data_IF_476168469761
#
_entry.id   IF_476168469761
#
_cell.length_a   1.000
_cell.length_b   1.000
_cell.length_c   1.000
_cell.angle_alpha   90.00
_cell.angle_beta   90.00
_cell.angle_gamma   90.00
#
_symmetry.space_group_name_H-M   'P 1'
#
loop_
_entity.id
_entity.type
_entity.pdbx_description
1 polymer ?
#
# COMPACT_ATOMS: atom_id res chain seq x y z
N UNK A 1 1.47 -11.08 17.06
CA UNK A 1 2.11 -10.63 16.41
C UNK A 1 2.10 -10.73 15.26
N UNK A 2 1.52 -10.83 14.79
CA UNK A 2 1.84 -11.64 14.04
C UNK A 2 1.42 -10.97 12.50
N UNK A 3 1.54 -9.66 12.20
CA UNK A 3 1.72 -9.48 10.81
C UNK A 3 2.54 -9.17 10.32
N UNK A 4 2.80 -9.74 9.07
CA UNK A 4 3.43 -10.01 8.55
C UNK A 4 4.31 -8.37 7.92
N UNK A 5 5.43 -7.59 8.08
CA UNK A 5 5.65 -6.71 7.75
C UNK A 5 5.24 -5.77 6.32
N UNK A 6 5.53 -6.50 5.69
CA UNK A 6 5.00 -6.36 4.07
C UNK A 6 3.82 -6.32 4.05
N UNK A 7 2.80 -6.37 5.01
CA UNK A 7 1.42 -6.54 4.86
C UNK A 7 0.59 -4.93 4.76
N UNK A 8 1.84 -4.02 6.02
CA UNK A 8 1.11 -2.87 5.63
C UNK A 8 1.64 -2.01 4.57
N UNK A 9 2.81 -2.81 3.75
CA UNK A 9 3.75 -2.07 2.72
C UNK A 9 2.82 -2.35 1.53
N UNK A 10 2.00 -3.42 1.15
CA UNK A 10 1.36 -3.77 0.43
C UNK A 10 0.19 -2.70 0.32
N UNK A 11 -0.83 -2.98 1.49
CA UNK A 11 -1.93 -2.05 2.55
C UNK A 11 -1.81 -0.40 1.41
N UNK A 12 -0.33 0.34 1.77
CA UNK A 12 -0.09 1.39 1.05
C UNK A 12 0.34 1.49 -0.23
N UNK A 13 0.91 0.49 -1.12
CA UNK A 13 0.71 0.31 -2.56
C UNK A 13 -0.85 0.37 -3.40
N UNK A 14 -1.61 -0.37 -2.31
CA UNK A 14 -2.85 -0.71 -2.64
C UNK A 14 -3.58 1.00 -3.01
N UNK A 15 -3.30 1.57 -1.58
CA UNK A 15 -4.15 2.88 -1.02
C UNK A 15 -3.55 4.13 -2.00
N UNK A 16 -2.76 3.84 -2.69
CA UNK A 16 -1.65 5.28 -3.68
C UNK A 16 -2.41 4.70 -5.31
N UNK A 17 -2.65 3.25 -5.15
CA UNK A 17 -3.27 3.29 -6.67
C UNK A 17 -4.86 3.50 -7.18
N UNK A 18 -5.57 3.30 -5.70
CA UNK A 18 -6.52 3.29 -5.24
C UNK A 18 -7.33 4.62 -5.69
N UNK A 19 -6.08 5.77 -5.00
CA UNK A 19 -5.95 7.19 -5.47
C UNK A 19 -6.27 7.79 -6.33
N UNK A 20 -4.93 7.42 -7.02
CA UNK A 20 -4.70 8.17 -8.43
C UNK A 20 -4.65 7.22 -10.16
N UNK A 21 -5.32 6.18 -9.45
CA UNK A 21 -5.10 5.14 -11.16
C UNK A 21 -4.03 4.88 -11.78
N UNK A 22 -3.13 5.52 -12.03
CA UNK A 22 -1.91 4.06 -12.40
C UNK A 22 -0.94 5.11 -11.74
N UNK A 23 0.50 3.89 -11.99
CA UNK A 23 1.90 4.55 -11.35
C UNK A 23 3.04 3.83 -12.06
N UNK A 24 3.54 4.61 -12.35
CA UNK A 24 5.08 3.71 -12.27
C UNK A 24 5.61 3.00 -11.15
N UNK A 25 6.59 2.00 -10.98
CA UNK A 25 7.05 1.45 -10.36
C UNK A 25 8.17 2.78 -9.55
N UNK A 26 8.53 3.60 -10.00
CA UNK A 26 9.69 4.45 -10.03
C UNK A 26 8.64 5.76 -8.81
N UNK A 27 7.29 6.20 -9.56
CA UNK A 27 6.78 6.68 -8.66
C UNK A 27 5.99 6.45 -7.42
N UNK A 28 6.12 5.02 -7.37
CA UNK A 28 5.46 4.70 -6.45
C UNK A 28 6.58 4.23 -5.39
N UNK A 29 8.20 3.97 -5.42
CA UNK A 29 8.83 4.17 -4.73
C UNK A 29 9.04 5.62 -4.01
N UNK A 30 9.02 6.37 -4.90
CA UNK A 30 9.33 7.95 -4.48
C UNK A 30 8.15 7.85 -3.27
N UNK A 31 7.09 7.80 -3.90
CA UNK A 31 5.04 7.97 -2.76
C UNK A 31 5.56 7.32 -1.45
N UNK A 32 6.25 6.14 -1.76
CA UNK A 32 6.41 5.39 -0.40
C UNK A 32 7.46 5.65 0.35
N UNK A 33 9.00 5.61 -0.27
CA UNK A 33 10.40 5.77 0.61
C UNK A 33 10.64 4.49 0.08
N UNK A 34 10.27 3.61 -0.88
CA UNK A 34 10.63 2.19 -0.85
C UNK A 34 11.85 2.18 -1.69
N UNK A 35 13.04 1.29 -1.64
CA UNK A 35 13.58 1.07 -2.84
C UNK A 35 12.89 0.88 -3.98
N UNK A 36 13.97 0.89 -5.25
CA UNK A 36 12.94 0.28 -6.16
C UNK A 36 12.83 -1.49 -6.44
N UNK A 37 13.75 -1.69 -5.54
CA UNK A 37 13.58 -3.19 -5.33
C UNK A 37 12.54 -4.03 -4.63
N UNK A 38 12.84 -3.37 -4.08
CA UNK A 38 11.32 -3.62 -2.88
C UNK A 38 10.38 -3.23 -3.60
N UNK A 39 10.15 -2.10 -4.39
CA UNK A 39 8.64 -1.75 -4.99
C UNK A 39 8.50 -3.37 -6.03
N UNK A 40 9.22 -3.22 -6.74
CA UNK A 40 9.26 -4.51 -7.88
C UNK A 40 9.34 -5.34 -7.35
N UNK A 41 9.85 -5.96 -6.48
CA UNK A 41 9.23 -7.55 -5.78
C UNK A 41 7.90 -6.99 -5.34
N UNK A 42 7.44 -5.89 -4.57
CA UNK A 42 5.81 -6.06 -4.26
C UNK A 42 4.72 -6.25 -5.17
N UNK A 43 5.05 -5.16 -6.42
CA UNK A 43 4.37 -5.28 -7.13
C UNK A 43 4.51 -6.70 -8.45
N UNK A 44 5.23 -7.24 -8.41
CA UNK A 44 5.44 -8.47 -8.99
C UNK A 44 4.74 -9.60 -8.12
N UNK A 45 4.13 -9.43 -6.88
CA UNK A 45 4.07 -10.30 -6.20
C UNK A 45 2.03 -10.11 -6.33
N UNK A 46 1.66 -8.81 -6.22
CA UNK A 46 0.68 -8.48 -6.39
C UNK A 46 0.48 -8.66 -7.52
N UNK A 47 1.03 -8.90 -8.75
CA UNK A 47 0.48 -9.16 -10.03
C UNK A 47 0.13 -10.69 -9.95
N UNK A 48 1.12 -11.48 -9.52
CA UNK A 48 1.05 -12.86 -9.41
C UNK A 48 -0.55 -13.12 -8.69
N UNK A 49 -1.03 -12.67 -8.13
CA UNK A 49 -2.08 -12.67 -7.32
C UNK A 49 -3.28 -11.81 -7.52
N UNK A 50 -2.57 -10.99 -8.73
CA UNK A 50 -4.30 -10.45 -9.65
C UNK A 50 -4.95 -9.41 -9.11
N UNK A 51 -3.57 -8.74 -8.21
CA UNK A 51 -3.98 -7.13 -7.53
C UNK A 51 -4.03 -6.12 -8.19
N UNK A 52 -2.62 -6.23 -9.06
CA UNK A 52 -2.48 -5.25 -9.67
C UNK A 52 -2.23 -5.56 -11.04
N UNK A 53 -2.20 -4.76 -12.04
CA UNK A 53 -2.14 -5.50 -13.63
C UNK A 53 -1.10 -4.42 -14.10
N UNK A 54 -0.46 -4.52 -15.58
CA UNK A 54 0.32 -3.77 -15.84
C UNK A 54 -0.44 -2.34 -16.86
N UNK A 55 -0.43 -1.13 -17.42
CA UNK A 55 -0.66 -0.72 -17.94
C UNK A 55 0.36 0.24 -18.98
N UNK A 56 0.20 -0.77 -20.12
CA UNK A 56 1.39 -0.58 -21.38
C UNK A 56 0.89 1.43 -21.63
N UNK A 57 1.89 2.34 -21.52
CA UNK A 57 1.82 3.24 -22.77
C UNK A 57 2.14 3.43 -23.87
N UNK A 58 2.07 2.69 -24.99
CA UNK A 58 2.67 3.08 -26.32
C UNK A 58 2.73 4.58 -26.42
N UNK A 59 4.03 5.64 -26.01
CA UNK A 59 3.84 6.70 -27.23
C UNK A 59 4.31 6.78 -28.51
N UNK A 60 3.90 7.75 -29.43
CA UNK A 60 4.25 8.03 -30.72
C UNK A 60 5.52 7.81 -30.86
N UNK A 61 6.38 8.14 -29.95
CA UNK A 61 8.00 8.38 -29.84
C UNK A 61 8.58 7.01 -29.48
N UNK A 62 8.73 5.99 -29.56
CA UNK A 62 8.78 4.73 -28.80
C UNK A 62 9.88 4.34 -28.40
N UNK A 63 10.58 5.92 -27.46
CA UNK A 63 11.94 6.01 -27.06
C UNK A 63 11.63 5.96 -25.40
N UNK A 64 10.18 5.57 -24.82
CA UNK A 64 9.94 6.11 -23.71
C UNK A 64 8.51 4.86 -23.38
N UNK A 65 9.10 3.80 -23.16
CA UNK A 65 8.20 2.43 -22.86
C UNK A 65 7.79 3.22 -21.53
N UNK A 66 6.38 3.55 -20.94
CA UNK A 66 6.33 3.69 -19.51
C UNK A 66 5.15 2.35 -19.82
N UNK A 67 5.82 1.57 -18.79
CA UNK A 67 5.01 0.88 -17.69
C UNK A 67 4.53 1.15 -16.53
N UNK A 68 3.40 1.49 -16.35
CA UNK A 68 2.75 1.66 -15.21
C UNK A 68 1.29 0.31 -14.82
N UNK A 69 1.33 0.61 -13.14
CA UNK A 69 0.33 -0.04 -12.70
C UNK A 69 -1.08 0.38 -12.45
N UNK A 70 -1.92 -0.61 -12.62
CA UNK A 70 -3.44 -0.21 -12.30
C UNK A 70 -3.27 -1.17 -10.78
N UNK A 71 -4.70 -0.62 -10.28
CA UNK A 71 -5.34 -2.07 -9.51
C UNK A 71 -6.56 -2.11 -10.33
N UNK A 72 -6.80 -3.84 -9.91
CA UNK A 72 -7.34 -4.60 -10.67
C UNK A 72 -9.21 -4.47 -9.44
N UNK A 73 -10.20 -4.86 -10.13
CA UNK A 73 -10.99 -5.36 -9.17
C UNK A 73 -10.74 -6.36 -7.98
N UNK A 74 -10.32 -7.11 -7.68
CA UNK A 74 -9.50 -7.84 -6.93
C UNK A 74 -8.88 -7.13 -5.87
N UNK A 75 -7.68 -6.22 -6.29
CA UNK A 75 -6.91 -4.90 -5.69
C UNK A 75 -7.87 -4.62 -4.94
N UNK A 76 -8.96 -3.94 -5.64
CA UNK A 76 -9.87 -3.06 -4.63
C UNK A 76 -10.54 -3.02 -3.40
N UNK A 77 -10.72 -4.84 -3.84
CA UNK A 77 -11.37 -5.44 -2.87
C UNK A 77 -10.57 -6.03 -1.22
N UNK A 78 -8.96 -6.25 -2.25
CA UNK A 78 -8.05 -6.44 -0.95
C UNK A 78 -7.63 -5.21 -0.01
N UNK A 79 -7.77 -4.33 -0.63
CA UNK A 79 -7.62 -2.84 0.32
C UNK A 79 -9.25 -2.56 0.47
N UNK A 80 -9.60 -2.74 0.45
CA UNK A 80 -10.93 -2.27 1.42
C UNK A 80 -11.28 -3.25 2.87
N UNK A 81 -10.52 -4.63 2.55
CA UNK A 81 -10.49 -5.21 3.74
C UNK A 81 -9.53 -4.89 4.60
N UNK A 82 -8.18 -4.79 3.86
CA UNK A 82 -6.91 -4.36 4.57
C UNK A 82 -7.43 -3.22 5.27
N UNK A 83 -8.11 -1.91 4.53
CA UNK A 83 -8.31 -0.68 5.37
C UNK A 83 -8.95 -1.01 6.34
N UNK A 84 -10.21 -1.54 7.05
CA UNK A 84 -10.62 -2.19 7.97
C UNK A 84 -9.68 -3.04 8.74
N UNK A 85 -8.92 -3.76 8.29
CA UNK A 85 -7.86 -4.40 9.15
C UNK A 85 -7.00 -3.25 9.85
N UNK A 86 -6.52 -2.58 9.10
CA UNK A 86 -5.49 -1.54 9.61
C UNK A 86 -6.05 -0.33 10.69
N UNK A 87 -7.53 -0.26 10.29
CA UNK A 87 -8.90 0.81 10.88
C UNK A 87 -8.98 0.55 12.38
N UNK A 88 -9.34 -0.87 12.49
CA UNK A 88 -9.33 -1.65 14.05
C UNK A 88 -7.84 -2.00 14.69
N UNK A 89 -7.11 -2.27 14.08
CA UNK A 89 -5.63 -2.28 14.61
C UNK A 89 -5.33 -0.86 15.33
N UNK A 90 -5.18 0.30 14.47
CA UNK A 90 -4.83 1.95 14.81
C UNK A 90 -6.09 2.02 16.35
N UNK A 91 -7.29 1.70 16.09
CA UNK A 91 -8.27 2.11 16.82
C UNK A 91 -7.72 1.17 18.31
N UNK A 92 -7.16 0.13 18.31
CA UNK A 92 -6.42 -0.82 19.82
C UNK A 92 -5.70 0.17 20.13
N UNK A 93 -4.69 1.00 19.23
CA UNK A 93 -3.61 1.17 19.86
C UNK A 93 -3.63 2.94 20.29
N UNK A 94 -4.44 3.51 19.70
CA UNK A 94 -4.97 4.62 20.09
C UNK A 94 -5.89 4.52 21.89
N UNK A 95 -6.54 3.48 22.23
CA UNK A 95 -7.21 2.84 22.95
C UNK A 95 -6.48 2.76 24.03
N UNK A 96 -5.51 1.84 23.58
CA UNK A 96 -4.42 1.85 24.50
C UNK A 96 -3.31 2.62 24.50
N UNK A 97 -2.92 3.75 24.00
CA UNK A 97 -2.25 5.09 24.43
C UNK A 97 -3.17 6.15 25.59
N UNK A 98 -4.77 5.95 24.62
CA UNK A 98 -4.98 6.90 25.60
C UNK A 98 -5.38 6.43 27.62
N UNK A 99 -5.27 5.07 27.61
CA UNK A 99 -5.89 4.10 28.94
C UNK A 99 -4.23 4.93 29.57
N UNK A 100 -2.97 4.36 28.52
CA UNK A 100 -1.46 4.59 29.77
C UNK A 100 -1.72 6.17 29.76
N UNK A 101 -2.38 7.11 29.03
CA UNK A 101 -2.44 8.28 29.58
C UNK A 101 -3.22 8.83 30.52
N UNK A 102 -4.39 8.30 31.04
CA UNK A 102 -5.04 8.35 31.71
C UNK A 102 -4.33 8.04 33.20
N UNK A 103 -4.00 6.58 32.93
CA UNK A 103 -3.45 6.15 34.56
C UNK A 103 -2.26 7.12 34.64
N UNK A 104 -1.15 7.58 33.76
CA UNK A 104 -0.10 8.36 34.25
C UNK A 104 -0.90 9.59 34.85
N UNK A 105 -1.34 10.08 34.13
CA UNK A 105 -2.29 11.46 34.94
C UNK A 105 -2.62 11.74 36.37
N UNK A 106 -3.53 10.13 36.21
CA UNK A 106 -3.95 9.88 38.05
C UNK A 106 -3.24 9.59 38.68
N UNK A 107 -2.30 9.49 38.32
CA UNK A 107 -0.88 8.97 39.51
C UNK A 107 -0.39 10.25 39.91
N UNK A 108 -0.31 11.34 38.88
CA UNK A 108 0.39 12.45 39.84
C UNK A 108 -0.78 13.15 41.32
#
# INVERSE_FOLDING_TARGET
MNEHPLREDIFNILRILSANGSFTQRELSSHLGFSLGKTNYLLKELAKKGMVKIKNFSHKNHKLKRISYILTPKGLKEKTELTLHFLERKQEEYESLRQEWKNNFKER
#
